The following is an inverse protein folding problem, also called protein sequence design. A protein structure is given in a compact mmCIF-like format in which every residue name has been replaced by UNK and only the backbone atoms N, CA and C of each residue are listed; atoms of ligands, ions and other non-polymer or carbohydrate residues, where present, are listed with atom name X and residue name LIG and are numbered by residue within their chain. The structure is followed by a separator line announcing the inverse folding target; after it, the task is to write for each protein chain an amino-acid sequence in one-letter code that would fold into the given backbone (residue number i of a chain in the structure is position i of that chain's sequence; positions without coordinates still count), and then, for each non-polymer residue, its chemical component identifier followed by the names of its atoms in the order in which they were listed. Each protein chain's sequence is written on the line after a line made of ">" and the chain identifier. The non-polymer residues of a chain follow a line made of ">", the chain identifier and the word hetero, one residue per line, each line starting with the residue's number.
data_IF_774650599918
#
_entry.id   IF_774650599918
#
_cell.length_a   1.000
_cell.length_b   1.000
_cell.length_c   1.000
_cell.angle_alpha   90.00
_cell.angle_beta   90.00
_cell.angle_gamma   90.00
#
_symmetry.space_group_name_H-M   'P 1'
#
loop_
_entity.id
_entity.type
_entity.pdbx_description
1 polymer ?
#
# COMPACT_ATOMS: atom_id res chain seq x y z
N UNK A 1 92.41 -12.04 -1.47
CA UNK A 1 92.87 -11.76 -2.93
C UNK A 1 91.38 -11.98 -3.94
N UNK A 2 91.03 -11.04 -4.73
CA UNK A 2 89.92 -11.29 -5.35
C UNK A 2 90.29 -12.17 -6.65
N UNK A 3 89.78 -12.93 -6.94
CA UNK A 3 89.08 -13.05 -8.49
C UNK A 3 87.33 -13.18 -8.78
N UNK A 4 86.99 -12.35 -9.90
CA UNK A 4 85.74 -11.93 -10.15
C UNK A 4 85.43 -12.69 -11.10
N UNK A 5 83.88 -12.26 -11.04
CA UNK A 5 83.03 -12.40 -12.66
C UNK A 5 82.01 -13.21 -12.74
N UNK A 6 81.19 -12.47 -13.35
CA UNK A 6 79.72 -12.87 -14.10
C UNK A 6 78.04 -13.59 -14.02
N UNK A 7 78.21 -12.50 -13.67
CA UNK A 7 76.49 -12.53 -13.98
C UNK A 7 75.20 -13.87 -14.80
N UNK A 8 74.76 -14.36 -14.25
CA UNK A 8 73.62 -14.73 -15.41
C UNK A 8 72.04 -14.46 -14.30
N UNK A 9 71.40 -13.55 -15.16
CA UNK A 9 69.94 -12.87 -14.90
C UNK A 9 68.91 -14.07 -14.65
N UNK A 10 67.96 -14.29 -13.67
CA UNK A 10 67.32 -15.28 -13.93
C UNK A 10 65.66 -13.77 -13.07
N UNK A 11 64.85 -13.76 -14.19
CA UNK A 11 63.79 -13.04 -14.13
C UNK A 11 62.66 -13.91 -13.73
N UNK A 12 62.39 -13.60 -12.01
CA UNK A 12 60.95 -14.12 -11.96
C UNK A 12 60.22 -13.14 -12.08
N UNK A 13 59.33 -12.95 -12.83
CA UNK A 13 57.78 -12.70 -13.11
C UNK A 13 56.74 -13.92 -12.66
N UNK A 14 56.10 -13.59 -12.07
CA UNK A 14 54.42 -13.61 -11.42
C UNK A 14 54.12 -13.67 -10.53
N UNK A 15 53.01 -13.03 -10.11
CA UNK A 15 51.65 -12.07 -11.26
C UNK A 15 50.36 -12.25 -9.46
N UNK A 16 49.98 -10.38 -9.64
CA UNK A 16 49.53 -10.37 -8.66
C UNK A 16 47.54 -10.79 -9.07
N UNK A 17 46.80 -11.81 -8.52
CA UNK A 17 45.91 -11.94 -8.44
C UNK A 17 45.13 -11.51 -8.09
N UNK A 18 44.51 -9.78 -8.44
CA UNK A 18 44.00 -8.41 -8.00
C UNK A 18 42.73 -9.38 -7.78
N UNK A 19 42.22 -9.65 -6.85
CA UNK A 19 40.19 -10.30 -6.31
C UNK A 19 39.57 -8.63 -6.64
N UNK A 20 39.16 -8.81 -7.85
CA UNK A 20 38.06 -7.53 -8.07
C UNK A 20 36.97 -8.34 -7.40
N UNK A 21 36.88 -7.51 -5.68
CA UNK A 21 35.59 -8.10 -5.05
C UNK A 21 34.35 -7.11 -5.91
N UNK A 22 33.62 -7.42 -7.11
CA UNK A 22 32.48 -6.86 -7.35
C UNK A 22 31.55 -6.76 -6.33
N UNK A 23 31.02 -5.66 -5.96
CA UNK A 23 30.13 -5.31 -5.12
C UNK A 23 28.96 -5.65 -5.84
N UNK A 24 28.50 -6.59 -5.73
CA UNK A 24 26.84 -6.85 -6.22
C UNK A 24 25.75 -5.76 -5.76
N UNK A 25 25.08 -5.34 -5.59
CA UNK A 25 24.01 -4.35 -5.41
C UNK A 25 22.95 -5.63 -5.38
N UNK A 26 22.87 -6.31 -4.40
CA UNK A 26 21.62 -7.11 -4.24
C UNK A 26 20.23 -5.81 -4.28
N UNK A 27 19.86 -6.04 -5.56
CA UNK A 27 18.32 -5.12 -5.29
C UNK A 27 17.78 -6.42 -4.39
N UNK A 28 17.29 -6.07 -3.40
CA UNK A 28 16.30 -6.43 -2.75
C UNK A 28 14.80 -6.35 -3.99
N UNK A 29 14.70 -7.51 -4.19
CA UNK A 29 13.33 -6.91 -5.43
C UNK A 29 12.23 -7.13 -4.03
N UNK A 30 11.82 -5.20 -4.61
CA UNK A 30 10.83 -4.80 -3.83
C UNK A 30 9.38 -5.78 -3.83
N UNK A 31 9.25 -6.14 -2.36
CA UNK A 31 8.10 -7.44 -2.15
C UNK A 31 6.75 -6.71 -2.71
N UNK A 32 6.50 -7.60 -4.13
CA UNK A 32 4.46 -7.31 -4.55
C UNK A 32 4.52 -6.11 -4.97
N UNK A 33 4.73 -5.02 -4.45
CA UNK A 33 4.00 -3.53 -4.32
C UNK A 33 5.38 -2.49 -4.69
N UNK A 34 4.87 -1.54 -5.11
CA UNK A 34 5.85 -0.53 -5.19
C UNK A 34 5.24 0.70 -4.99
N UNK A 35 6.06 1.68 -4.57
CA UNK A 35 5.49 3.09 -3.65
C UNK A 35 5.65 4.04 -4.73
N UNK A 36 5.13 5.17 -5.20
CA UNK A 36 5.53 6.10 -6.28
C UNK A 36 5.04 7.24 -5.56
N UNK A 37 5.08 8.52 -5.29
CA UNK A 37 5.22 9.97 -5.30
C UNK A 37 4.75 10.14 -6.51
N UNK A 38 3.10 10.77 -6.23
CA UNK A 38 2.92 11.67 -7.91
C UNK A 38 3.60 13.15 -7.66
N UNK A 39 4.18 13.06 -8.96
CA UNK A 39 5.03 14.27 -8.89
C UNK A 39 4.67 15.82 -9.73
N UNK A 40 4.72 16.63 -8.32
CA UNK A 40 4.04 17.84 -8.34
C UNK A 40 3.09 17.55 -7.44
N UNK A 41 3.04 16.69 -6.87
CA UNK A 41 1.97 16.57 -4.95
C UNK A 41 3.05 15.70 -4.15
N UNK A 42 1.71 16.11 -2.78
CA UNK A 42 2.37 15.41 -1.92
C UNK A 42 1.88 13.80 -1.43
N UNK A 43 0.96 13.49 -2.59
CA UNK A 43 0.32 12.17 -2.62
C UNK A 43 1.34 10.84 -3.04
N UNK A 44 1.04 9.41 -2.43
CA UNK A 44 1.63 8.55 -2.38
C UNK A 44 0.84 7.47 -3.09
N UNK A 45 0.96 6.74 -4.14
CA UNK A 45 0.32 5.89 -4.91
C UNK A 45 1.50 4.37 -4.45
N UNK A 46 0.47 3.30 -3.81
CA UNK A 46 1.25 1.97 -3.81
C UNK A 46 0.78 1.35 -4.59
N UNK A 47 1.24 0.34 -6.06
CA UNK A 47 0.87 -0.58 -7.02
C UNK A 47 1.10 -2.16 -6.57
N UNK A 48 0.50 -2.95 -6.38
CA UNK A 48 0.61 -4.39 -5.99
C UNK A 48 0.76 -4.62 -7.29
N UNK A 49 1.61 -5.83 -7.37
CA UNK A 49 1.43 -7.22 -8.98
C UNK A 49 0.16 -7.99 -8.70
N UNK A 50 -0.28 -7.57 -7.63
CA UNK A 50 -1.24 -8.92 -7.60
C UNK A 50 -3.03 -7.75 -7.42
N UNK A 51 -2.69 -6.58 -8.30
CA UNK A 51 -4.37 -6.20 -8.57
C UNK A 51 -4.68 -5.21 -7.68
N UNK A 52 -3.65 -4.78 -6.82
CA UNK A 52 -4.28 -3.80 -5.59
C UNK A 52 -3.29 -2.46 -5.83
N UNK A 53 -4.33 -1.90 -6.12
CA UNK A 53 -3.48 -0.11 -5.88
C UNK A 53 -4.16 0.61 -4.65
N UNK A 54 -3.53 0.98 -4.24
CA UNK A 54 -4.08 2.21 -3.18
C UNK A 54 -3.00 3.80 -3.51
N UNK A 55 -4.19 4.25 -3.39
CA UNK A 55 -3.90 6.09 -3.17
C UNK A 55 -4.17 6.77 -1.88
N UNK A 56 -2.91 7.75 -1.49
CA UNK A 56 -3.38 8.31 -0.06
C UNK A 56 -3.59 9.47 -0.33
N UNK A 57 -4.51 10.13 0.64
CA UNK A 57 -4.04 11.28 0.67
C UNK A 57 -2.99 12.06 1.40
N UNK A 58 -2.37 13.01 0.64
CA UNK A 58 -1.48 13.79 1.48
C UNK A 58 -1.58 14.08 2.55
N UNK A 59 0.05 13.65 3.45
CA UNK A 59 -0.06 13.30 5.06
C UNK A 59 -1.22 12.39 5.43
N UNK A 60 -1.87 11.34 4.98
CA UNK A 60 -2.37 9.98 5.54
C UNK A 60 -1.24 9.41 6.30
N UNK A 61 -1.95 8.71 7.39
CA UNK A 61 -0.96 8.17 7.89
C UNK A 61 -1.70 6.62 7.69
N UNK A 62 -0.66 5.86 7.09
CA UNK A 62 -1.81 4.18 7.14
C UNK A 62 0.12 3.13 7.08
N UNK A 63 -0.95 2.28 7.44
CA UNK A 63 -0.25 0.66 7.41
C UNK A 63 -0.22 -0.32 6.29
N UNK A 64 0.51 -0.60 5.48
CA UNK A 64 0.15 -2.35 4.90
C UNK A 64 0.18 -3.50 6.13
N UNK A 65 -0.79 -3.87 6.03
CA UNK A 65 -1.05 -5.44 6.39
C UNK A 65 -0.73 -6.53 6.19
N UNK A 66 -0.04 -7.41 6.07
CA UNK A 66 0.14 -8.99 5.18
C UNK A 66 -0.01 -9.45 6.36
N UNK A 67 -1.17 -10.64 6.78
CA UNK A 67 -1.26 -11.65 8.12
C UNK A 67 -0.59 -12.35 8.06
N UNK A 68 -0.97 -13.04 6.05
CA UNK A 68 -0.48 -14.85 6.18
C UNK A 68 1.28 -14.44 5.70
N UNK A 69 1.53 -13.14 6.18
CA UNK A 69 3.14 -13.09 4.69
C UNK A 69 3.88 -13.48 3.98
N UNK A 70 2.93 -13.58 3.07
CA UNK A 70 3.05 -13.87 1.83
C UNK A 70 3.72 -12.98 0.72
N UNK A 71 3.68 -11.42 1.32
CA UNK A 71 4.65 -10.70 0.83
C UNK A 71 3.34 -9.32 0.33
N UNK A 72 2.49 -9.74 0.59
CA UNK A 72 1.02 -9.39 0.00
C UNK A 72 0.29 -8.52 1.19
N UNK A 73 -0.33 -7.42 0.55
CA UNK A 73 -1.18 -6.79 1.39
C UNK A 73 -2.63 -7.32 1.72
N UNK A 74 -2.88 -8.02 2.44
CA UNK A 74 -4.53 -8.37 3.18
C UNK A 74 -5.12 -7.01 3.71
N UNK A 75 -4.60 -5.99 3.89
CA UNK A 75 -4.98 -4.73 4.43
C UNK A 75 -4.48 -3.40 5.06
N UNK A 76 -4.94 -2.50 4.52
CA UNK A 76 -4.58 -1.27 5.05
C UNK A 76 -5.44 -0.44 6.28
N UNK A 77 -4.19 -0.60 7.41
CA UNK A 77 -4.55 0.54 8.57
C UNK A 77 -4.66 1.72 8.33
N UNK A 78 -5.27 2.31 8.52
CA UNK A 78 -5.81 3.99 8.11
C UNK A 78 -5.89 4.47 9.41
N UNK A 79 -5.52 5.55 9.73
CA UNK A 79 -5.72 6.41 10.79
C UNK A 79 -6.08 7.78 10.82
N UNK A 80 -5.64 8.95 9.67
CA UNK A 80 -6.25 10.34 9.17
C UNK A 80 -6.42 9.89 8.08
N UNK A 81 -7.23 10.79 7.72
CA UNK A 81 -7.37 11.52 6.18
C UNK A 81 -7.45 10.07 5.60
N UNK A 82 -7.95 10.78 4.09
CA UNK A 82 -8.30 9.71 3.32
C UNK A 82 -7.24 8.60 3.09
N UNK A 83 -7.73 7.37 1.70
CA UNK A 83 -7.57 5.93 1.07
C UNK A 83 -8.35 6.16 -0.07
N UNK A 84 -7.81 5.74 -1.01
CA UNK A 84 -9.09 5.41 -2.32
C UNK A 84 -8.04 3.62 -2.43
N UNK A 85 -9.08 2.61 -2.68
CA UNK A 85 -8.45 1.72 -2.31
C UNK A 85 -9.13 1.21 -3.59
N UNK A 86 -8.15 0.32 -4.98
CA UNK A 86 -8.68 -0.35 -6.19
C UNK A 86 -8.61 -1.84 -6.16
N UNK A 87 -9.57 -2.56 -5.64
CA UNK A 87 -8.69 -4.23 -6.31
C UNK A 87 -9.20 -4.96 -7.70
N UNK A 88 -8.44 -5.76 -7.96
CA UNK A 88 -9.07 -6.15 -8.92
C UNK A 88 -9.59 -7.92 -8.60
N UNK A 89 -10.48 -8.32 -8.72
CA UNK A 89 -11.44 -9.23 -8.55
C UNK A 89 -10.58 -10.89 -9.76
N UNK A 90 -10.16 -10.60 -10.17
CA UNK A 90 -9.30 -11.52 -11.31
C UNK A 90 -8.10 -11.32 -10.64
N UNK A 91 -7.20 -11.00 -10.08
CA UNK A 91 -5.84 -10.96 -9.76
C UNK A 91 -6.06 -11.32 -8.03
N UNK A 92 -7.03 -10.72 -7.45
CA UNK A 92 -6.87 -10.82 -5.53
C UNK A 92 -8.45 -11.47 -4.99
N UNK A 93 -8.81 -13.08 -5.41
CA UNK A 93 -9.76 -13.76 -4.83
C UNK A 93 -9.86 -13.77 -3.25
N UNK A 94 -8.86 -13.41 -2.52
CA UNK A 94 -8.76 -13.54 -1.10
C UNK A 94 -9.56 -12.26 -0.21
N UNK A 95 -9.96 -11.09 -1.01
CA UNK A 95 -10.18 -10.02 -0.87
C UNK A 95 -9.26 -9.04 0.22
N UNK A 96 -9.78 -7.74 0.29
CA UNK A 96 -8.73 -6.52 0.83
C UNK A 96 -10.00 -5.74 2.04
N UNK A 97 -8.96 -5.23 2.88
CA UNK A 97 -9.90 -4.82 4.01
C UNK A 97 -8.91 -3.32 4.44
N UNK A 98 -10.19 -2.40 4.50
CA UNK A 98 -9.37 -0.92 5.25
C UNK A 98 -9.94 -1.58 6.82
N UNK A 99 -9.24 -1.20 7.15
CA UNK A 99 -9.34 -0.53 9.19
C UNK A 99 -8.76 0.56 9.46
N UNK A 100 -9.63 0.67 10.30
CA UNK A 100 -9.67 2.17 10.74
C UNK A 100 -10.34 2.10 12.30
N UNK A 101 -9.98 3.30 13.42
CA UNK A 101 -10.55 2.78 14.75
C UNK A 101 -11.90 2.65 14.95
N UNK A 102 -12.71 3.02 13.75
CA UNK A 102 -14.09 3.28 14.21
C UNK A 102 -14.99 2.46 13.01
N UNK A 103 -14.02 1.65 12.02
CA UNK A 103 -14.35 0.64 11.00
C UNK A 103 -13.63 0.04 10.58
N UNK A 104 -13.95 -1.57 9.64
CA UNK A 104 -13.54 -2.45 9.26
C UNK A 104 -14.48 -2.18 7.89
N UNK A 105 -13.50 -1.94 6.79
CA UNK A 105 -14.35 -1.97 5.57
C UNK A 105 -13.33 -3.33 4.52
N UNK A 106 -14.75 -4.04 3.88
CA UNK A 106 -13.78 -5.59 3.34
C UNK A 106 -14.74 -5.34 1.95
N UNK A 107 -13.97 -5.94 1.22
CA UNK A 107 -14.08 -6.17 -0.50
C UNK A 107 -13.95 -7.29 -0.61
N UNK A 108 -14.13 -7.44 -1.90
CA UNK A 108 -13.92 -8.30 -2.95
C UNK A 108 -14.23 -7.35 -4.38
N UNK A 109 -12.86 -7.14 -5.23
CA UNK A 109 -12.70 -6.69 -6.28
C UNK A 109 -13.75 -4.95 -6.45
N UNK A 110 -13.08 -4.38 -5.54
CA UNK A 110 -14.10 -2.73 -5.46
C UNK A 110 -13.17 -2.03 -5.45
N UNK A 111 -13.38 -0.69 -6.12
CA UNK A 111 -12.94 0.36 -5.85
C UNK A 111 -13.75 1.09 -5.25
N UNK A 112 -12.97 1.76 -3.80
CA UNK A 112 -13.72 2.51 -2.78
C UNK A 112 -12.62 3.62 -2.22
N UNK A 113 -13.26 4.53 -1.35
CA UNK A 113 -12.88 5.63 -0.37
C UNK A 113 -12.83 5.15 0.78
N UNK A 114 -12.03 5.60 1.92
CA UNK A 114 -12.08 5.56 2.97
C UNK A 114 -11.68 7.04 3.76
N UNK A 115 -12.37 7.21 4.79
CA UNK A 115 -11.82 8.58 5.03
C UNK A 115 -11.49 9.13 6.55
N UNK A 116 -10.63 9.00 7.88
CA UNK A 116 -10.44 9.53 8.32
C UNK A 116 -10.50 10.65 9.19
N UNK A 117 -11.71 11.05 10.07
CA UNK A 117 -11.65 12.73 10.10
C UNK A 117 -12.50 12.92 11.22
N UNK A 118 -12.29 13.75 12.42
CA UNK A 118 -12.53 13.39 13.74
C UNK A 118 -13.02 12.70 14.43
N UNK A 119 -12.77 11.63 14.57
CA UNK A 119 -13.10 10.13 15.30
C UNK A 119 -14.19 9.53 14.38
N UNK A 120 -14.72 10.13 13.06
CA UNK A 120 -15.74 9.47 12.63
C UNK A 120 -14.65 8.70 11.10
N UNK A 121 -15.02 7.34 10.92
CA UNK A 121 -14.62 6.95 9.42
C UNK A 121 -15.59 7.18 8.34
N UNK A 122 -15.35 7.95 7.46
CA UNK A 122 -16.46 7.78 6.05
C UNK A 122 -15.64 6.93 5.28
N UNK A 123 -17.02 5.53 4.68
CA UNK A 123 -16.97 4.94 3.81
C UNK A 123 -17.83 5.34 2.37
N UNK A 124 -17.16 5.57 1.29
CA UNK A 124 -18.02 5.81 -0.24
C UNK A 124 -17.17 4.77 -1.39
N UNK A 125 -18.14 4.20 -2.10
CA UNK A 125 -18.28 3.52 -2.91
C UNK A 125 -18.03 4.05 -4.72
N UNK A 126 -16.90 3.76 -5.13
CA UNK A 126 -16.83 4.56 -6.22
C UNK A 126 -17.18 3.22 -7.72
N UNK A 127 -16.66 1.57 -7.51
CA UNK A 127 -17.24 0.90 -8.17
C UNK A 127 -17.77 -0.32 -7.27
N UNK A 128 -17.94 -1.68 -7.57
CA UNK A 128 -18.50 -2.49 -6.85
C UNK A 128 -19.48 -2.86 -5.47
N UNK A 129 -19.08 -2.98 -4.42
CA UNK A 129 -19.98 -3.30 -3.13
C UNK A 129 -19.22 -3.69 -2.15
N UNK A 130 -18.79 -2.68 -0.70
CA UNK A 130 -18.22 -2.65 0.52
C UNK A 130 -18.88 -3.48 1.66
N UNK A 131 -18.66 -4.20 2.19
CA UNK A 131 -19.54 -4.29 3.31
C UNK A 131 -18.69 -4.25 4.88
N UNK A 132 -19.16 -3.05 5.63
CA UNK A 132 -19.09 -1.70 6.87
C UNK A 132 -19.37 -2.55 7.70
N UNK A 133 -18.69 -2.86 8.62
CA UNK A 133 -19.03 -2.58 10.19
C UNK A 133 -18.18 -2.19 11.25
N UNK A 134 -17.97 -2.24 12.51
CA UNK A 134 -17.27 -1.53 13.79
C UNK A 134 -16.47 -3.09 14.03
N UNK A 135 -15.57 -2.66 14.22
CA UNK A 135 -14.24 -3.51 14.66
C UNK A 135 -14.47 -5.05 15.78
N UNK A 136 -15.20 -4.12 16.50
CA UNK A 136 -15.87 -4.61 17.87
C UNK A 136 -16.92 -5.68 17.15
N UNK A 137 -16.65 -6.68 16.69
CA UNK A 137 -17.86 -7.89 16.13
C UNK A 137 -18.89 -7.44 15.84
N UNK A 138 -19.85 -6.95 15.32
CA UNK A 138 -21.07 -6.61 15.06
C UNK A 138 -21.68 -6.28 13.71
N UNK A 139 -22.92 -6.41 13.83
CA UNK A 139 -23.78 -6.05 12.36
C UNK A 139 -22.94 -5.41 11.02
N UNK A 140 -22.75 -5.57 9.86
CA UNK A 140 -22.20 -5.29 8.74
C UNK A 140 -23.60 -4.35 8.09
N UNK A 141 -23.13 -3.58 7.38
CA UNK A 141 -23.99 -3.13 6.12
C UNK A 141 -23.17 -3.07 5.20
N UNK A 142 -23.78 -3.53 4.37
CA UNK A 142 -23.23 -3.67 2.17
C UNK A 142 -23.87 -1.79 1.67
N UNK A 143 -22.72 -1.27 1.37
CA UNK A 143 -22.81 -0.51 0.67
C UNK A 143 -22.51 -0.36 -1.23
N UNK A 144 -23.23 -0.05 -2.11
CA UNK A 144 -23.52 0.05 -3.51
C UNK A 144 -22.72 1.03 -4.03
N UNK A 145 -22.26 1.14 -5.30
CA UNK A 145 -22.05 2.21 -6.12
C UNK A 145 -23.03 3.31 -5.58
N UNK A 146 -21.87 4.38 -5.51
CA UNK A 146 -22.65 5.84 -4.68
C UNK A 146 -23.30 6.03 -3.59
N UNK A 147 -23.07 5.37 -3.26
CA UNK A 147 -23.63 4.90 -1.84
C UNK A 147 -22.06 5.01 -0.15
N UNK A 148 -22.54 5.84 1.00
CA UNK A 148 -21.48 5.97 1.62
C UNK A 148 -22.34 5.68 3.31
N UNK A 149 -21.19 5.27 4.00
CA UNK A 149 -21.52 4.96 5.56
C UNK A 149 -20.68 6.26 6.36
N UNK A 150 -21.26 7.17 7.54
CA UNK A 150 -20.28 7.21 8.54
C UNK A 150 -20.06 6.40 9.64
N UNK A 151 -19.45 6.20 10.26
CA UNK A 151 -19.04 5.50 11.37
C UNK A 151 -18.76 5.97 12.34
N UNK A 152 -18.98 6.06 13.51
CA UNK A 152 -18.56 6.67 14.91
C UNK A 152 -18.32 5.09 15.65
N UNK A 153 -17.67 5.18 16.67
CA UNK A 153 -17.66 4.39 18.11
C UNK A 153 -19.25 4.77 18.65
N UNK A 154 -19.29 3.43 18.74
CA UNK A 154 -20.49 3.25 20.33
C UNK A 154 -21.24 1.72 19.14
N UNK A 155 -22.32 1.85 19.68
CA UNK A 155 -23.53 0.83 19.06
C UNK A 155 -24.68 1.27 18.12
N UNK A 156 -24.69 2.73 18.02
CA UNK A 156 -26.20 3.57 16.88
C UNK A 156 -25.65 2.15 15.69
N UNK A 157 -26.91 1.84 14.94
CA UNK A 157 -27.03 1.11 13.67
C UNK A 157 -26.53 2.06 12.48
N UNK A 158 -25.68 1.40 11.67
CA UNK A 158 -25.41 2.01 10.96
C UNK A 158 -26.08 2.52 9.88
N UNK A 159 -26.17 3.70 9.33
CA UNK A 159 -26.97 4.13 8.13
C UNK A 159 -26.79 4.60 6.74
N UNK A 160 -26.84 3.81 5.40
CA UNK A 160 -25.80 3.88 4.35
C UNK A 160 -27.20 4.58 3.67
N UNK A 161 -26.35 5.69 2.88
CA UNK A 161 -27.34 6.81 2.13
C UNK A 161 -26.86 6.63 1.26
N UNK A 162 -27.53 7.58 0.34
CA UNK A 162 -26.57 8.06 -1.62
C UNK A 162 -25.99 9.00 -0.96
N UNK A 163 -24.39 9.13 -1.41
CA UNK A 163 -24.20 10.32 -0.94
C UNK A 163 -23.86 11.58 -2.15
N UNK A 164 -24.46 12.55 -1.82
CA UNK A 164 -24.69 13.69 -2.62
C UNK A 164 -23.29 14.17 -3.85
N UNK A 165 -23.40 14.16 -4.74
CA UNK A 165 -22.54 13.86 -5.84
C UNK A 165 -21.29 15.02 -5.52
N UNK A 166 -21.63 15.98 -4.90
CA UNK A 166 -20.53 17.21 -4.46
C UNK A 166 -20.04 16.71 -3.39
N UNK A 167 -20.59 15.94 -2.08
CA UNK A 167 -19.68 15.32 -0.93
C UNK A 167 -18.87 13.99 -1.89
N UNK A 168 -19.11 13.55 -2.39
CA UNK A 168 -18.16 12.61 -3.28
C UNK A 168 -17.36 12.93 -3.60
N UNK A 169 -17.31 14.22 -4.88
CA UNK A 169 -16.36 14.62 -5.45
C UNK A 169 -15.34 15.09 -4.66
N UNK A 170 -16.08 16.04 -3.78
CA UNK A 170 -14.62 16.62 -2.29
C UNK A 170 -13.75 15.60 -1.72
N UNK A 171 -14.81 14.54 -1.59
CA UNK A 171 -13.24 13.10 -0.67
C UNK A 171 -12.49 12.59 -2.25
N UNK A 172 -12.73 12.29 -3.60
CA UNK A 172 -12.28 12.22 -4.53
C UNK A 172 -11.48 12.95 -5.09
N UNK A 173 -11.71 14.55 -4.76
CA UNK A 173 -10.40 15.22 -5.53
C UNK A 173 -9.11 15.58 -4.37
N UNK A 174 -9.26 15.15 -3.41
CA UNK A 174 -8.21 15.08 -2.74
C UNK A 174 -6.94 13.70 -2.68
N UNK A 175 -7.53 12.74 -3.19
CA UNK A 175 -7.22 11.60 -4.09
C UNK A 175 -6.95 11.49 -5.49
N UNK A 176 -6.38 12.53 -6.10
CA UNK A 176 -6.33 13.28 -7.16
C UNK A 176 -7.16 12.34 -8.56
N UNK A 177 -8.95 12.46 -7.68
CA UNK A 177 -9.85 11.65 -9.08
C UNK A 177 -10.83 12.81 -9.57
#
# INVERSE_FOLDING_TARGET
>A
MLVNSRMLLALVVWGSAACLFGSDAAFAQATGCTMERMAGTSRQVMRCADGVAIVAESGARFNIIDRNRDGRPDAVSLRNKAVLVDVDRAQRPGGFEVVTPQAIAAVRGTRWAVDVNSGTTSVFVVRGRVAVGRPSAGRRVVLSVGEGVDVTRGSTPLTVRRWPPARAAALLARLGQ
#
